data_IF_735614755929
#
_entry.id   IF_735614755929
#
_cell.length_a   1.000
_cell.length_b   1.000
_cell.length_c   1.000
_cell.angle_alpha   90.00
_cell.angle_beta   90.00
_cell.angle_gamma   90.00
#
_symmetry.space_group_name_H-M   'P 1'
#
loop_
_entity.id
_entity.type
_entity.pdbx_description
1 polymer ?
#
# COMPACT_ATOMS: atom_id res chain seq x y z
N UNK A 1 21.72 13.76 2.97
CA UNK A 1 21.45 12.00 1.63
C UNK A 1 19.83 11.85 1.49
N UNK A 2 19.31 11.44 0.66
CA UNK A 2 17.95 11.39 0.55
C UNK A 2 17.95 9.84 0.55
N UNK A 3 16.85 9.38 1.60
CA UNK A 3 16.68 8.04 1.71
C UNK A 3 16.26 7.42 0.07
N UNK A 4 15.96 5.43 0.34
CA UNK A 4 15.04 5.37 -0.98
C UNK A 4 14.00 5.70 -1.00
N UNK A 5 13.25 5.94 0.19
CA UNK A 5 11.60 6.18 -0.04
C UNK A 5 11.56 7.53 -0.24
N UNK A 6 12.62 8.60 -0.11
CA UNK A 6 12.47 10.04 -0.27
C UNK A 6 12.76 9.98 -2.50
N UNK A 7 13.76 9.00 -2.75
CA UNK A 7 13.63 9.37 -4.09
C UNK A 7 12.90 8.58 -5.00
N UNK A 8 12.14 7.22 -4.40
CA UNK A 8 11.17 6.65 -4.94
C UNK A 8 9.94 7.88 -5.00
N UNK A 9 9.39 8.45 -3.77
CA UNK A 9 8.92 9.59 -3.90
C UNK A 9 8.69 10.59 -4.98
N UNK A 10 10.35 10.93 -5.29
CA UNK A 10 10.54 11.99 -6.42
C UNK A 10 10.57 11.20 -7.49
N UNK A 11 10.70 10.34 -8.13
CA UNK A 11 10.61 9.24 -9.36
C UNK A 11 8.97 8.99 -9.23
N UNK A 12 8.13 9.01 -8.55
CA UNK A 12 6.60 8.44 -8.27
C UNK A 12 6.10 10.11 -8.50
N UNK A 13 6.49 11.06 -8.04
CA UNK A 13 5.36 12.15 -8.43
C UNK A 13 5.85 12.95 -9.78
N UNK A 14 7.12 12.42 -10.00
CA UNK A 14 7.32 12.74 -11.84
C UNK A 14 6.88 12.02 -13.18
N UNK A 15 6.38 10.67 -12.58
CA UNK A 15 5.17 10.22 -12.95
C UNK A 15 3.97 10.43 -13.47
N UNK A 16 3.57 10.45 -11.90
CA UNK A 16 1.90 10.88 -11.76
C UNK A 16 1.64 12.46 -11.96
N UNK A 17 2.31 13.12 -11.51
CA UNK A 17 2.11 14.72 -11.37
C UNK A 17 1.44 14.76 -10.28
N UNK A 18 1.38 14.00 -9.05
CA UNK A 18 1.01 14.10 -7.48
C UNK A 18 1.27 14.92 -6.90
N UNK A 19 0.41 15.56 -5.64
CA UNK A 19 1.40 16.18 -4.64
C UNK A 19 1.20 15.40 -3.36
N UNK A 20 1.57 13.93 -3.46
CA UNK A 20 1.59 13.22 -2.10
C UNK A 20 3.21 13.75 -1.08
N UNK A 21 2.41 13.85 -0.15
CA UNK A 21 3.42 14.05 0.85
C UNK A 21 4.59 13.06 1.11
N UNK A 22 5.85 13.20 1.89
CA UNK A 22 6.51 12.09 2.68
C UNK A 22 5.59 10.88 3.19
N UNK A 23 4.93 11.67 4.17
CA UNK A 23 4.53 10.80 4.95
C UNK A 23 2.65 9.75 4.45
N UNK A 24 2.37 10.68 3.67
CA UNK A 24 1.26 10.12 2.70
C UNK A 24 1.91 8.64 1.69
N UNK A 25 2.94 9.03 1.51
CA UNK A 25 3.97 8.52 0.28
C UNK A 25 3.84 6.73 1.28
N UNK A 26 4.75 7.55 2.38
CA UNK A 26 5.20 6.34 3.84
C UNK A 26 4.03 5.17 3.66
N UNK A 27 3.06 5.39 3.48
CA UNK A 27 1.90 5.23 4.25
C UNK A 27 1.39 3.89 3.04
N UNK A 28 1.08 4.73 1.91
CA UNK A 28 0.86 3.84 0.75
C UNK A 28 1.64 2.71 0.52
N UNK A 29 3.44 3.21 0.25
CA UNK A 29 4.53 2.66 0.82
C UNK A 29 3.77 1.46 1.68
N UNK A 30 4.05 1.27 3.30
CA UNK A 30 3.92 0.11 3.90
C UNK A 30 2.48 -0.43 3.43
N UNK A 31 1.59 0.15 2.81
CA UNK A 31 0.05 -0.79 1.91
C UNK A 31 0.37 -1.59 0.77
N UNK A 32 1.64 -1.11 0.44
CA UNK A 32 1.75 -1.68 -1.15
C UNK A 32 1.89 -3.03 -0.83
N UNK A 33 2.27 -4.27 -0.11
CA UNK A 33 2.45 -4.99 -0.05
C UNK A 33 1.10 -6.03 -0.27
N UNK A 34 0.26 -5.30 0.96
CA UNK A 34 -1.08 -5.19 0.97
C UNK A 34 -1.93 -5.72 -0.70
N UNK A 35 -1.54 -4.15 -1.33
CA UNK A 35 -2.21 -4.20 -2.38
C UNK A 35 -1.65 -5.36 -3.74
N UNK A 36 -0.68 -5.81 -3.37
CA UNK A 36 -0.12 -7.21 -4.18
C UNK A 36 -1.25 -8.57 -3.90
N UNK A 37 -0.94 -8.43 -2.60
CA UNK A 37 -2.06 -10.09 -2.23
C UNK A 37 -3.47 -9.84 -2.91
N UNK A 38 -3.78 -8.36 -2.59
CA UNK A 38 -5.58 -8.60 -3.31
C UNK A 38 -5.54 -8.37 -4.97
N UNK A 39 -4.06 -8.76 -5.78
CA UNK A 39 -3.96 -8.98 -7.31
C UNK A 39 -3.65 -9.94 -7.88
N UNK A 40 -3.34 -11.12 -6.41
CA UNK A 40 -2.33 -12.03 -6.59
C UNK A 40 -3.07 -13.35 -8.30
N UNK A 41 -3.91 -13.19 -7.63
CA UNK A 41 -4.71 -14.14 -8.82
C UNK A 41 -5.02 -13.46 -10.21
N UNK A 42 -4.91 -12.27 -10.41
CA UNK A 42 -4.56 -11.80 -11.80
C UNK A 42 -6.45 -10.68 -11.75
N UNK A 43 -7.42 -10.79 -10.58
CA UNK A 43 -8.47 -10.54 -11.01
C UNK A 43 -9.11 -9.65 -10.26
N UNK A 44 -8.97 -8.58 -9.99
CA UNK A 44 -9.72 -7.08 -8.90
C UNK A 44 -11.44 -7.39 -9.09
N UNK A 45 -11.81 -8.55 -8.36
CA UNK A 45 -13.34 -8.47 -7.41
C UNK A 45 -13.51 -7.17 -7.30
N UNK A 46 -14.81 -7.13 -7.35
CA UNK A 46 -15.82 -5.88 -6.33
C UNK A 46 -15.49 -5.97 -5.13
N UNK A 47 -15.31 -6.99 -4.14
CA UNK A 47 -15.18 -7.20 -3.10
C UNK A 47 -13.70 -6.96 -2.83
N UNK A 48 -13.15 -6.83 -3.21
CA UNK A 48 -11.73 -6.91 -3.03
C UNK A 48 -11.47 -5.15 -2.89
N UNK A 49 -11.77 -4.85 -4.42
CA UNK A 49 -11.85 -3.17 -4.55
C UNK A 49 -12.58 -2.63 -3.57
N UNK A 50 -13.97 -3.08 -2.78
CA UNK A 50 -14.49 -1.97 -1.60
C UNK A 50 -13.73 -2.31 -0.84
N UNK A 51 -12.62 -3.42 -0.31
CA UNK A 51 -11.44 -3.56 0.40
C UNK A 51 -10.83 -2.31 0.30
N UNK A 52 -10.38 -1.96 -1.13
CA UNK A 52 -8.95 -0.91 -1.51
C UNK A 52 -9.86 0.58 -0.88
N UNK A 53 -11.61 0.53 -1.39
CA UNK A 53 -11.89 1.43 -1.13
C UNK A 53 -12.02 1.45 0.30
N UNK A 54 -12.59 1.19 1.16
CA UNK A 54 -12.52 1.21 2.82
C UNK A 54 -11.03 1.92 3.09
N UNK A 55 -10.03 1.35 2.93
CA UNK A 55 -8.68 1.77 3.03
C UNK A 55 -8.07 3.35 2.92
N UNK A 56 -8.68 3.62 1.33
CA UNK A 56 -8.22 5.15 0.92
C UNK A 56 -9.17 5.79 2.13
N UNK A 57 -10.34 4.94 2.59
CA UNK A 57 -11.39 5.99 3.80
C UNK A 57 -10.78 6.29 4.64
N UNK A 58 -10.25 5.26 5.43
CA UNK A 58 -8.81 5.02 6.70
C UNK A 58 -8.17 5.53 6.51
N UNK A 59 -7.38 6.13 5.19
CA UNK A 59 -6.40 7.33 5.28
C UNK A 59 -6.66 8.16 5.24
N UNK A 60 -7.84 8.62 4.60
CA UNK A 60 -8.17 10.18 4.77
C UNK A 60 -8.43 10.41 6.54
N UNK A 61 -8.98 10.09 6.62
CA UNK A 61 -9.54 9.96 8.45
C UNK A 61 -8.11 10.34 8.84
N UNK A 62 -7.52 9.67 8.42
CA UNK A 62 -6.07 9.72 9.24
C UNK A 62 -5.18 10.83 9.14
N UNK A 63 -5.40 11.44 8.02
CA UNK A 63 -4.87 12.66 7.37
C UNK A 63 -5.36 13.64 7.19
N UNK A 64 -6.69 13.70 7.07
CA UNK A 64 -7.43 14.66 6.86
C UNK A 64 -7.88 14.95 8.02
N UNK A 65 -7.53 15.54 9.35
CA UNK A 65 -7.38 16.30 10.34
C UNK A 65 -7.15 17.82 9.89
N UNK A 66 -8.63 18.64 10.01
CA UNK A 66 -8.70 19.71 9.76
C UNK A 66 -9.10 20.07 8.25
N UNK A 67 -9.19 19.00 7.58
CA UNK A 67 -10.06 19.07 6.48
C UNK A 67 -11.44 19.28 6.19
N UNK A 68 -12.05 20.20 5.54
CA UNK A 68 -13.86 19.92 5.75
C UNK A 68 -14.09 19.18 4.75
N UNK A 69 -15.47 18.96 4.70
CA UNK A 69 -16.05 17.56 4.16
C UNK A 69 -15.83 17.26 2.80
N UNK A 70 -15.18 18.38 1.72
CA UNK A 70 -14.73 18.24 0.25
C UNK A 70 -13.43 17.84 0.38
N UNK A 71 -12.38 18.71 1.26
CA UNK A 71 -10.99 18.17 1.71
C UNK A 71 -10.81 16.63 1.77
N UNK A 72 -12.06 15.82 2.53
CA UNK A 72 -12.06 14.84 2.84
C UNK A 72 -12.43 13.68 1.93
N UNK A 73 -13.01 14.25 0.77
CA UNK A 73 -13.60 13.35 -0.41
C UNK A 73 -12.58 13.56 -1.27
N UNK A 74 -11.62 14.57 -1.65
CA UNK A 74 -10.45 14.95 -2.50
C UNK A 74 -9.40 13.64 -2.04
N UNK A 75 -9.67 14.01 -0.71
CA UNK A 75 -7.72 13.25 -0.27
C UNK A 75 -8.32 11.59 -0.08
N UNK A 76 -9.54 11.32 0.11
CA UNK A 76 -9.97 9.56 -0.36
C UNK A 76 -9.82 9.78 -1.78
N UNK A 77 -10.48 10.54 -2.38
CA UNK A 77 -10.65 10.21 -3.99
C UNK A 77 -8.84 10.13 -4.40
N UNK A 78 -7.91 10.62 -3.70
CA UNK A 78 -6.11 10.80 -4.38
C UNK A 78 -6.40 9.31 -3.74
N UNK A 79 -5.75 9.11 -3.03
CA UNK A 79 -5.66 7.58 -2.50
C UNK A 79 -6.09 6.12 -2.86
N UNK A 80 -7.54 6.24 -3.29
CA UNK A 80 -8.04 5.40 -4.28
C UNK A 80 -7.58 5.63 -6.10
N UNK A 81 -7.05 6.63 -6.48
CA UNK A 81 -6.69 6.85 -7.72
C UNK A 81 -5.34 6.54 -7.22
N UNK A 82 -4.20 6.62 -6.28
CA UNK A 82 -3.48 6.14 -6.80
C UNK A 82 -3.24 4.67 -6.29
N UNK A 83 -4.09 3.99 -5.54
CA UNK A 83 -3.88 2.66 -5.49
C UNK A 83 -4.42 1.74 -6.88
N UNK A 84 -5.22 2.30 -7.63
CA UNK A 84 -5.79 2.26 -8.64
C UNK A 84 -4.61 1.66 -9.78
N UNK A 85 -4.16 3.45 -9.91
CA UNK A 85 -2.61 3.40 -10.51
C UNK A 85 -1.52 2.19 -10.14
N UNK A 86 -1.51 2.27 -9.00
CA UNK A 86 -0.19 1.22 -8.88
C UNK A 86 -0.57 -0.28 -8.96
N UNK A 87 -2.14 -0.91 -8.68
CA UNK A 87 -2.59 -2.21 -9.06
C UNK A 87 -2.38 -2.18 -10.90
N UNK A 88 -2.80 -1.09 -11.40
CA UNK A 88 -2.94 -1.63 -13.15
C UNK A 88 -1.52 -1.63 -13.39
N UNK A 89 -0.52 -0.91 -13.04
CA UNK A 89 1.33 -0.82 -13.08
C UNK A 89 2.09 -1.87 -11.92
N UNK A 90 1.75 -3.06 -11.63
CA UNK A 90 2.06 -3.58 -10.74
C UNK A 90 3.67 -4.14 -10.71
N UNK A 91 3.50 -4.20 -12.14
CA UNK A 91 5.24 -4.50 -12.63
C UNK A 91 5.95 -4.03 -12.65
N UNK A 92 5.92 -2.60 -13.18
CA UNK A 92 6.80 -1.44 -13.16
C UNK A 92 7.22 -0.85 -11.70
N UNK A 93 6.30 -1.07 -10.82
CA UNK A 93 6.77 -0.48 -9.61
C UNK A 93 7.20 -1.74 -8.33
N UNK A 94 6.36 -2.53 -8.62
CA UNK A 94 6.70 -4.01 -7.44
C UNK A 94 8.23 -3.67 -7.17
N UNK A 95 9.49 -3.92 -7.65
CA UNK A 95 10.65 -4.07 -6.98
C UNK A 95 10.84 -2.68 -6.57
N UNK A 96 10.88 -1.89 -7.02
CA UNK A 96 11.14 -0.32 -6.58
C UNK A 96 10.53 -0.26 -4.83
N UNK A 97 9.27 -0.14 -5.03
CA UNK A 97 8.44 -0.10 -3.74
C UNK A 97 9.12 -0.83 -2.46
N UNK A 98 8.72 -2.44 -3.01
CA UNK A 98 9.10 -3.56 -2.24
C UNK A 98 10.68 -3.21 -1.58
N UNK A 99 11.95 -2.80 -2.43
CA UNK A 99 13.15 -2.11 -1.86
C UNK A 99 13.01 -1.05 -1.25
N UNK A 100 12.36 -0.03 -1.38
CA UNK A 100 12.40 1.50 -0.80
C UNK A 100 11.77 1.01 0.73
N UNK A 101 10.49 -0.23 0.75
CA UNK A 101 10.16 -0.18 1.76
C UNK A 101 10.82 -1.24 2.67
N UNK A 102 11.38 -2.34 2.06
CA UNK A 102 12.85 -3.09 3.26
C UNK A 102 13.37 -1.86 3.52
N UNK A 103 14.29 -1.16 2.96
CA UNK A 103 15.01 -0.11 3.52
C UNK A 103 14.72 1.11 4.75
N UNK A 104 12.83 1.18 4.35
CA UNK A 104 12.65 1.65 5.21
C UNK A 104 11.93 2.01 6.40
N UNK A 105 11.32 0.37 6.03
CA UNK A 105 11.33 -0.16 7.73
C UNK A 105 12.65 -1.01 8.45
N UNK A 106 13.30 -0.97 8.14
CA UNK A 106 14.86 -1.84 8.68
C UNK A 106 14.18 -3.15 9.66
N UNK A 107 14.84 -2.65 10.62
CA UNK A 107 14.69 -3.64 11.77
C UNK A 107 13.45 -3.20 12.62
N UNK A 108 12.46 -2.17 12.25
CA UNK A 108 11.74 -1.86 13.47
C UNK A 108 10.16 -2.13 13.57
N UNK A 109 10.34 -3.32 14.49
CA UNK A 109 8.89 -4.77 14.81
C UNK A 109 8.13 -3.73 14.98
N UNK A 110 7.26 -2.23 15.20
CA UNK A 110 6.51 -1.93 14.80
C UNK A 110 6.06 -1.71 13.20
N UNK A 111 6.60 -1.58 12.37
CA UNK A 111 5.89 -1.36 10.71
C UNK A 111 6.38 -2.85 10.38
N UNK A 112 6.98 -3.49 10.54
CA UNK A 112 6.98 -4.81 10.48
C UNK A 112 5.54 -5.69 10.54
N UNK A 113 5.26 -5.29 12.02
CA UNK A 113 3.70 -6.21 12.08
C UNK A 113 2.85 -5.59 11.87
N UNK A 114 3.02 -4.27 11.70
CA UNK A 114 1.73 -3.52 10.80
C UNK A 114 1.91 -3.42 9.68
N UNK A 115 2.44 -4.15 9.07
CA UNK A 115 2.50 -4.70 7.15
C UNK A 115 2.23 -6.05 7.28
N UNK A 116 2.75 -6.89 8.07
CA UNK A 116 1.87 -7.92 7.81
C UNK A 116 0.68 -8.36 8.52
N UNK A 117 -0.26 -7.32 9.60
CA UNK A 117 -1.36 -7.49 10.11
C UNK A 117 -1.97 -7.15 8.63
N UNK A 118 -1.77 -5.84 7.75
CA UNK A 118 -2.23 -4.94 6.90
C UNK A 118 -2.37 -6.10 5.53
N UNK A 119 -1.47 -7.12 5.11
CA UNK A 119 -1.89 -8.09 4.38
C UNK A 119 -2.72 -9.22 4.70
N UNK A 120 -2.74 -9.61 6.18
CA UNK A 120 -3.49 -10.60 6.48
C UNK A 120 -4.91 -10.04 6.80
N UNK A 121 -5.56 -9.25 6.86
CA UNK A 121 -6.55 -8.00 7.01
C UNK A 121 -6.71 -7.76 5.61
N UNK A 122 -6.45 -7.37 4.67
CA UNK A 122 -7.19 -7.76 3.55
C UNK A 122 -7.13 -8.85 2.68
N UNK A 123 -6.39 -9.85 2.57
CA UNK A 123 -6.72 -11.16 2.33
C UNK A 123 -7.68 -11.96 3.15
N UNK A 124 -8.08 -11.57 4.47
CA UNK A 124 -9.62 -11.59 4.68
C UNK A 124 -10.51 -11.02 4.63
N UNK A 125 -10.02 -10.25 3.39
CA UNK A 125 -11.56 -9.33 3.29
C UNK A 125 -12.40 -9.87 2.55
N UNK A 126 -12.32 -10.67 1.53
CA UNK A 126 -12.58 -11.91 0.84
C UNK A 126 -12.90 -13.07 1.72
N UNK A 127 -13.77 -13.65 1.67
CA UNK A 127 -14.59 -15.06 2.18
C UNK A 127 -13.52 -15.84 3.00
N UNK A 128 -12.30 -15.86 3.56
CA UNK A 128 -11.06 -16.20 4.04
C UNK A 128 -10.36 -16.26 3.23
N UNK A 129 -8.97 -16.45 3.54
CA UNK A 129 -7.57 -16.27 2.76
C UNK A 129 -7.75 -17.32 1.97
N UNK A 130 -7.39 -17.30 0.63
CA UNK A 130 -6.64 -18.41 -0.30
C UNK A 130 -5.89 -18.92 -0.69
N UNK A 131 -5.10 -19.96 -0.98
CA UNK A 131 -4.00 -20.44 -0.79
C UNK A 131 -3.11 -19.50 -1.66
N UNK A 132 -3.58 -18.93 -2.66
CA UNK A 132 -2.43 -18.67 -3.49
C UNK A 132 -2.00 -16.79 -2.91
N UNK A 133 -3.39 -16.29 -2.10
CA UNK A 133 -3.00 -14.85 -1.13
C UNK A 133 -1.86 -15.56 -0.27
N UNK A 134 -2.08 -16.62 0.46
CA UNK A 134 -1.23 -17.47 1.49
C UNK A 134 0.30 -17.23 1.15
N UNK A 135 0.36 -17.88 0.33
CA UNK A 135 1.52 -18.45 -0.73
C UNK A 135 2.25 -16.52 -0.77
N UNK A 136 1.36 -15.82 -1.49
CA UNK A 136 1.99 -14.61 -1.51
C UNK A 136 2.40 -13.85 -0.27
N UNK A 137 2.03 -13.83 0.46
CA UNK A 137 1.74 -13.12 2.20
C UNK A 137 3.25 -13.79 2.40
N UNK A 138 3.21 -15.13 2.68
CA UNK A 138 4.30 -15.36 3.07
C UNK A 138 5.86 -15.20 2.08
N UNK A 139 5.95 -15.34 0.57
CA UNK A 139 6.68 -14.40 -0.11
C UNK A 139 7.21 -13.19 0.29
N UNK A 140 6.05 -12.56 0.44
CA UNK A 140 6.54 -11.07 0.67
C UNK A 140 7.11 -11.33 2.07
N UNK A 141 6.58 -11.89 2.76
CA UNK A 141 7.17 -11.89 4.54
C UNK A 141 8.65 -12.23 4.12
N UNK A 142 9.26 -13.17 3.55
CA UNK A 142 10.32 -13.44 3.21
C UNK A 142 11.45 -12.45 3.29
N UNK A 143 10.50 -11.69 1.99
CA UNK A 143 10.91 -10.69 1.14
C UNK A 143 11.25 -9.50 1.75
N UNK A 144 10.65 -9.16 2.56
CA UNK A 144 10.61 -7.92 3.52
C UNK A 144 11.13 -7.93 5.06
N UNK A 145 11.88 -9.61 4.74
CA UNK A 145 12.31 -9.54 6.61
C UNK A 145 11.09 -9.71 7.80
N UNK A 146 9.71 -9.37 7.64
CA UNK A 146 8.65 -9.40 8.57
C UNK A 146 8.96 -10.38 9.57
N UNK A 147 9.10 -11.16 9.34
CA UNK A 147 9.42 -12.60 10.38
C UNK A 147 10.48 -12.26 11.23
N UNK A 148 10.27 -13.05 12.34
CA UNK A 148 10.75 -12.59 13.75
C UNK A 148 11.51 -14.35 14.03
#
# INVERSE_FOLDING_TARGET
MKSQAEQLLDEYRRVRNVELTLDQFLYILNLYPSLIVCMCDGVLDKEEWDGVLRLAKGLALEYGDGLDGSGMEQLEQSFRTEFRYLLDNIEKWQKKFLNALKNHIGENREDKEFILESMYLFANAADGISEVEQETIHMLSERLALDY
#
